data_IF_709026489706
#
_entry.id   IF_709026489706
#
_cell.length_a   1.000
_cell.length_b   1.000
_cell.length_c   1.000
_cell.angle_alpha   90.00
_cell.angle_beta   90.00
_cell.angle_gamma   90.00
#
_symmetry.space_group_name_H-M   'P 1'
#
loop_
_entity.id
_entity.type
_entity.pdbx_description
1 polymer ?
#
# COMPACT_ATOMS: atom_id res chain seq x y z
N UNK A 1 -85.77 25.92 13.62
CA UNK A 1 -85.50 27.08 13.09
C UNK A 1 -84.03 27.84 13.36
N UNK A 2 -83.07 27.52 12.47
CA UNK A 2 -81.74 27.83 12.71
C UNK A 2 -81.91 29.77 12.44
N UNK A 3 -81.41 29.97 13.75
CA UNK A 3 -81.42 31.44 13.81
C UNK A 3 -80.69 32.52 12.64
N UNK A 4 -81.20 33.42 12.44
CA UNK A 4 -80.28 34.14 11.24
C UNK A 4 -79.08 34.70 11.44
N UNK A 5 -79.20 34.52 12.80
CA UNK A 5 -77.66 35.44 13.71
C UNK A 5 -76.24 34.52 13.28
N UNK A 6 -76.93 33.12 13.11
CA UNK A 6 -75.92 31.88 13.30
C UNK A 6 -75.12 31.52 11.56
N UNK A 7 -76.57 31.47 11.15
CA UNK A 7 -76.21 31.28 9.57
C UNK A 7 -75.03 32.80 9.31
N UNK A 8 -75.54 34.12 9.55
CA UNK A 8 -74.75 35.07 9.33
C UNK A 8 -72.72 35.20 9.59
N UNK A 9 -73.08 34.62 11.11
CA UNK A 9 -71.41 34.38 11.41
C UNK A 9 -70.85 33.25 11.02
N UNK A 10 -71.33 32.21 10.29
CA UNK A 10 -71.33 30.96 9.77
C UNK A 10 -70.50 30.78 8.84
N UNK A 11 -71.19 32.31 8.02
CA UNK A 11 -71.09 32.80 6.76
C UNK A 11 -69.38 33.51 6.60
N UNK A 12 -69.75 34.51 7.49
CA UNK A 12 -68.35 34.90 8.11
C UNK A 12 -67.11 34.47 8.11
N UNK A 13 -67.09 33.64 8.92
CA UNK A 13 -65.99 32.03 9.57
C UNK A 13 -65.50 31.76 8.41
N UNK A 14 -66.65 31.26 7.21
CA UNK A 14 -66.44 30.60 5.84
C UNK A 14 -65.61 31.70 5.61
N UNK A 15 -65.67 32.78 5.06
CA UNK A 15 -64.98 33.90 4.43
C UNK A 15 -63.93 34.51 5.29
N UNK A 16 -63.65 34.13 6.35
CA UNK A 16 -62.25 34.66 6.63
C UNK A 16 -61.40 33.11 6.87
N UNK A 17 -61.79 31.64 6.52
CA UNK A 17 -61.19 30.49 6.55
C UNK A 17 -60.74 30.46 5.25
N UNK A 18 -61.69 30.82 4.33
CA UNK A 18 -60.93 30.96 2.98
C UNK A 18 -59.81 31.50 2.57
N UNK A 19 -60.13 32.98 3.11
CA UNK A 19 -59.29 33.94 3.17
C UNK A 19 -57.58 33.42 3.89
N UNK A 20 -57.94 32.96 4.95
CA UNK A 20 -56.55 32.38 5.40
C UNK A 20 -56.33 31.20 4.29
N UNK A 21 -56.42 30.33 3.74
CA UNK A 21 -56.30 29.19 3.17
C UNK A 21 -55.60 29.68 2.07
N UNK A 22 -56.16 30.79 1.47
CA UNK A 22 -55.52 31.69 0.08
C UNK A 22 -54.14 32.14 0.63
N UNK A 23 -54.11 33.07 1.69
CA UNK A 23 -52.86 33.75 2.56
C UNK A 23 -52.02 32.53 2.35
N UNK A 24 -51.97 31.56 2.90
CA UNK A 24 -51.09 30.33 3.14
C UNK A 24 -50.43 29.72 1.95
N UNK A 25 -51.55 29.68 0.79
CA UNK A 25 -51.12 29.16 -0.33
C UNK A 25 -49.89 30.04 -1.19
N UNK A 26 -50.66 31.85 -0.84
CA UNK A 26 -50.07 32.55 -1.51
C UNK A 26 -48.48 32.54 -0.53
N UNK A 27 -48.38 32.49 0.64
CA UNK A 27 -47.01 32.43 1.23
C UNK A 27 -46.27 31.37 1.08
N UNK A 28 -47.08 29.25 0.53
CA UNK A 28 -45.96 28.74 0.38
C UNK A 28 -45.43 29.23 -1.20
N UNK A 29 -46.56 29.79 -2.02
CA UNK A 29 -45.80 30.14 -3.63
C UNK A 29 -45.08 30.99 -3.45
N UNK A 30 -44.60 31.97 -2.81
CA UNK A 30 -43.94 32.87 -2.24
C UNK A 30 -42.70 32.13 -2.03
N UNK A 31 -42.65 31.54 -0.84
CA UNK A 31 -41.46 30.62 0.03
C UNK A 31 -40.82 29.94 -1.17
N UNK A 32 -42.08 28.90 -2.09
CA UNK A 32 -41.17 27.56 -3.08
C UNK A 32 -40.76 28.80 -4.20
N UNK A 33 -41.13 29.89 -4.57
CA UNK A 33 -40.26 30.15 -6.02
C UNK A 33 -39.34 31.05 -5.95
N UNK A 34 -39.47 32.20 -4.57
CA UNK A 34 -38.49 33.07 -4.09
C UNK A 34 -37.37 32.93 -3.00
N UNK A 35 -37.65 31.60 -2.13
CA UNK A 35 -37.05 31.42 -1.25
C UNK A 35 -35.69 31.19 -1.24
N UNK A 36 -35.13 30.96 -2.23
CA UNK A 36 -33.71 30.12 -2.34
C UNK A 36 -32.83 31.86 -2.61
N UNK A 37 -33.72 32.60 -3.21
CA UNK A 37 -33.21 33.47 -3.70
C UNK A 37 -32.75 34.85 -2.39
N UNK A 38 -34.34 34.92 -1.56
CA UNK A 38 -34.10 35.44 -0.56
C UNK A 38 -33.57 34.88 0.44
N UNK A 39 -32.68 33.73 0.67
CA UNK A 39 -31.98 33.15 1.52
C UNK A 39 -30.63 33.47 0.87
N UNK A 40 -30.27 33.77 -0.70
CA UNK A 40 -28.82 33.94 -1.12
C UNK A 40 -28.62 35.71 -0.90
N UNK A 41 -29.66 36.21 -0.86
CA UNK A 41 -29.81 37.82 -0.64
C UNK A 41 -29.71 38.44 0.77
N UNK A 42 -29.74 37.71 2.02
CA UNK A 42 -29.93 38.02 3.52
C UNK A 42 -28.47 37.44 3.83
N UNK A 43 -27.77 36.23 3.18
CA UNK A 43 -27.03 35.88 3.21
C UNK A 43 -24.93 37.04 2.94
N UNK A 44 -25.64 37.37 1.71
CA UNK A 44 -24.83 38.43 1.13
C UNK A 44 -25.18 39.81 2.07
N UNK A 45 -26.27 40.59 2.27
CA UNK A 45 -26.46 41.17 2.96
C UNK A 45 -25.82 41.34 4.54
N UNK A 46 -26.04 40.10 5.33
CA UNK A 46 -25.14 39.82 6.56
C UNK A 46 -23.25 39.52 6.08
N UNK A 47 -22.63 39.29 5.22
CA UNK A 47 -21.37 39.26 4.58
C UNK A 47 -20.87 40.73 4.15
N UNK A 48 -21.51 41.77 3.96
CA UNK A 48 -21.67 42.94 3.74
C UNK A 48 -21.37 43.75 5.21
N UNK A 49 -22.46 43.64 6.13
CA UNK A 49 -22.22 43.93 7.40
C UNK A 49 -21.18 43.28 8.78
N UNK A 50 -21.18 42.23 7.83
CA UNK A 50 -20.03 41.31 8.80
C UNK A 50 -18.55 41.91 8.53
N UNK A 51 -18.32 42.96 7.41
CA UNK A 51 -17.07 42.58 7.25
C UNK A 51 -16.31 41.82 6.48
N UNK A 52 -17.26 40.60 6.12
CA UNK A 52 -16.21 39.36 5.89
C UNK A 52 -16.63 39.80 4.44
N UNK A 53 -15.59 40.30 3.71
CA UNK A 53 -14.84 39.81 2.85
C UNK A 53 -15.41 38.66 2.65
N UNK A 54 -15.16 38.02 1.03
CA UNK A 54 -15.32 36.94 0.78
C UNK A 54 -13.67 36.80 0.59
N UNK A 55 -13.12 36.11 1.71
CA UNK A 55 -12.13 35.08 1.26
C UNK A 55 -12.57 34.12 0.88
N UNK A 56 -11.72 34.61 -0.74
CA UNK A 56 -11.75 33.81 -1.44
C UNK A 56 -10.86 33.04 -0.61
N UNK A 57 -10.97 31.58 -0.27
CA UNK A 57 -10.07 31.04 -0.14
C UNK A 57 -9.56 30.93 -1.17
N UNK A 58 -8.59 31.21 -1.17
CA UNK A 58 -7.10 31.13 -2.13
C UNK A 58 -6.88 30.31 -1.23
N UNK A 59 -7.25 28.75 -1.76
CA UNK A 59 -6.86 27.91 -1.91
C UNK A 59 -5.91 28.16 -2.85
N UNK A 60 -4.47 28.47 -2.81
CA UNK A 60 -3.07 28.53 -3.29
C UNK A 60 -3.64 26.54 -3.66
N UNK A 61 -4.09 26.29 -4.63
CA UNK A 61 -3.92 25.45 -5.24
C UNK A 61 -2.24 25.16 -5.39
N UNK A 62 -1.38 24.82 -4.68
CA UNK A 62 -0.26 25.06 -5.24
C UNK A 62 -0.49 23.49 -5.94
N UNK A 63 -0.07 24.10 -7.46
CA UNK A 63 -0.38 22.66 -8.29
C UNK A 63 1.08 22.11 -8.67
N UNK A 64 1.39 21.64 -7.12
CA UNK A 64 2.50 20.28 -7.01
C UNK A 64 1.59 19.04 -7.91
N UNK A 65 2.51 18.68 -8.50
CA UNK A 65 2.16 17.54 -9.69
C UNK A 65 2.20 16.57 -8.33
N UNK A 66 1.49 15.49 -8.61
CA UNK A 66 1.80 14.14 -7.88
C UNK A 66 1.93 13.15 -8.43
N UNK A 67 3.51 12.31 -7.82
CA UNK A 67 4.88 11.90 -8.13
C UNK A 67 4.02 10.63 -8.48
N UNK A 68 4.48 9.66 -9.64
CA UNK A 68 4.37 8.27 -9.89
C UNK A 68 4.27 7.36 -8.68
N UNK A 69 3.65 6.35 -8.90
CA UNK A 69 3.80 5.11 -7.96
C UNK A 69 4.10 3.84 -9.11
N UNK A 70 5.38 3.70 -8.26
CA UNK A 70 5.86 2.12 -8.84
C UNK A 70 5.03 1.34 -8.15
N UNK A 71 5.23 0.00 -9.37
CA UNK A 71 4.14 -1.20 -9.14
C UNK A 71 4.79 -1.91 -7.67
N UNK A 72 4.61 -2.72 -6.59
CA UNK A 72 4.95 -3.22 -5.80
C UNK A 72 6.79 -4.11 -6.49
N UNK A 73 7.67 -3.99 -5.83
CA UNK A 73 8.69 -4.53 -5.74
C UNK A 73 9.05 -5.41 -4.66
N UNK A 74 9.71 -6.99 -5.32
CA UNK A 74 10.30 -7.78 -4.52
C UNK A 74 11.46 -7.21 -3.28
N UNK A 75 10.76 -7.87 -2.15
CA UNK A 75 11.93 -7.42 -1.52
C UNK A 75 13.34 -7.45 -1.34
N UNK A 76 13.70 -8.41 -2.20
CA UNK A 76 15.07 -9.02 -2.81
C UNK A 76 14.91 -9.25 -4.54
N UNK A 77 16.15 -9.51 -5.28
CA UNK A 77 15.87 -9.79 -6.70
C UNK A 77 17.63 -10.86 -6.75
N UNK A 78 17.86 -11.77 -7.65
CA UNK A 78 19.37 -12.67 -7.46
C UNK A 78 19.20 -11.92 -9.28
N UNK A 79 18.50 -11.01 -9.70
CA UNK A 79 18.80 -10.22 -11.01
C UNK A 79 19.46 -9.24 -11.07
N UNK A 80 20.56 -8.83 -11.64
CA UNK A 80 21.65 -7.13 -12.00
C UNK A 80 20.75 -6.56 -12.33
N UNK A 81 19.98 -6.86 -13.25
CA UNK A 81 18.59 -6.28 -14.16
C UNK A 81 16.87 -6.57 -13.77
N UNK A 82 16.48 -5.31 -13.51
CA UNK A 82 14.93 -5.52 -13.68
C UNK A 82 14.46 -4.40 -14.33
N UNK A 83 12.91 -4.54 -14.74
CA UNK A 83 11.94 -3.54 -15.77
C UNK A 83 11.35 -2.89 -14.60
N UNK A 84 11.07 -1.41 -14.30
CA UNK A 84 10.60 -0.78 -13.36
C UNK A 84 9.44 -0.57 -13.82
N UNK A 85 8.25 -0.88 -13.38
CA UNK A 85 7.23 -0.01 -13.97
C UNK A 85 5.91 -0.06 -12.88
N UNK A 86 4.97 1.18 -13.59
CA UNK A 86 4.36 2.22 -12.63
C UNK A 86 3.45 2.55 -13.04
N UNK A 87 2.38 3.19 -12.73
CA UNK A 87 1.36 4.25 -13.19
C UNK A 87 1.95 5.81 -12.95
N UNK A 88 1.29 6.87 -13.34
CA UNK A 88 1.09 8.14 -13.75
C UNK A 88 -0.48 8.93 -13.25
N UNK A 89 -0.44 9.85 -12.87
CA UNK A 89 -1.55 10.13 -12.47
C UNK A 89 -2.00 11.51 -13.57
N UNK A 90 -1.41 11.50 -14.31
CA UNK A 90 -1.34 12.32 -15.68
C UNK A 90 -1.11 11.61 -17.09
N UNK A 91 -1.80 11.96 -18.13
CA UNK A 91 -1.29 11.03 -19.25
C UNK A 91 -0.47 11.86 -20.34
N UNK A 92 0.18 13.14 -19.81
CA UNK A 92 1.59 13.30 -20.89
C UNK A 92 2.20 13.28 -19.70
N UNK A 93 3.51 13.52 -19.85
CA UNK A 93 4.63 13.94 -18.97
C UNK A 93 6.09 13.09 -19.49
N UNK A 94 7.26 13.20 -18.66
CA UNK A 94 8.56 12.49 -18.50
C UNK A 94 8.36 11.83 -17.07
N UNK A 95 8.61 10.70 -17.07
CA UNK A 95 8.62 10.22 -15.18
C UNK A 95 10.03 9.54 -15.26
N UNK A 96 10.75 10.37 -14.19
CA UNK A 96 12.03 10.28 -13.87
C UNK A 96 12.87 9.29 -12.74
N UNK A 97 13.18 8.35 -13.08
CA UNK A 97 13.89 7.07 -12.40
C UNK A 97 15.27 7.72 -11.98
N UNK A 98 15.34 7.57 -10.51
CA UNK A 98 16.40 7.97 -9.53
C UNK A 98 17.05 6.70 -9.30
N UNK A 99 18.17 6.15 -9.26
CA UNK A 99 18.95 5.20 -8.23
C UNK A 99 19.66 5.22 -7.74
N UNK A 100 19.64 5.01 -6.24
CA UNK A 100 20.42 5.50 -5.01
C UNK A 100 21.09 7.33 -4.84
N UNK A 101 19.73 7.64 -5.51
CA UNK A 101 19.86 9.27 -5.30
C UNK A 101 20.60 9.81 -6.86
N UNK A 102 21.04 9.30 -7.45
CA UNK A 102 21.18 9.30 -8.89
C UNK A 102 20.40 9.37 -9.92
N UNK A 103 20.29 10.37 -10.99
CA UNK A 103 18.91 10.08 -12.31
C UNK A 103 19.70 9.19 -12.83
N UNK A 104 18.92 8.28 -13.06
CA UNK A 104 19.37 6.73 -13.66
C UNK A 104 18.56 7.05 -15.17
N UNK A 105 17.41 7.11 -15.52
CA UNK A 105 16.86 7.23 -16.63
C UNK A 105 15.65 7.73 -16.52
N UNK A 106 14.87 8.21 -17.51
CA UNK A 106 13.32 8.17 -17.60
C UNK A 106 12.78 7.97 -19.00
N UNK A 107 11.26 8.03 -18.82
CA UNK A 107 10.35 7.04 -19.24
C UNK A 107 9.36 8.39 -19.99
N UNK A 108 8.41 8.51 -21.15
CA UNK A 108 7.47 9.39 -21.50
C UNK A 108 6.40 8.30 -21.30
N UNK A 109 5.47 9.09 -20.05
CA UNK A 109 3.92 8.63 -20.58
C UNK A 109 3.38 8.67 -21.76
N UNK A 110 2.54 7.79 -21.66
CA UNK A 110 1.84 7.68 -23.09
C UNK A 110 0.27 7.54 -22.27
N UNK A 111 -1.16 7.56 -23.38
CA UNK A 111 -2.30 7.56 -22.75
C UNK A 111 -2.58 6.51 -22.04
N UNK A 112 -2.11 5.54 -22.15
CA UNK A 112 -2.19 4.55 -20.85
C UNK A 112 -2.21 4.37 -19.66
N UNK A 113 -1.33 5.97 -19.14
CA UNK A 113 -1.31 6.22 -17.67
C UNK A 113 0.03 5.47 -17.22
N UNK A 114 0.70 4.19 -17.95
CA UNK A 114 1.75 3.31 -17.19
C UNK A 114 2.63 3.92 -18.09
N UNK A 115 3.97 3.55 -17.35
CA UNK A 115 5.28 3.35 -17.75
C UNK A 115 5.81 2.21 -17.13
N UNK A 116 7.07 2.21 -18.20
CA UNK A 116 7.93 0.87 -18.22
C UNK A 116 9.84 1.17 -18.38
N UNK A 117 10.35 1.16 -17.52
CA UNK A 117 11.90 1.87 -17.40
C UNK A 117 12.09 0.23 -17.48
N UNK A 118 12.84 0.02 -18.46
CA UNK A 118 13.83 -1.43 -18.99
C UNK A 118 14.99 -1.29 -18.45
N UNK A 119 15.86 -2.84 -18.23
CA UNK A 119 17.21 -2.56 -17.92
C UNK A 119 17.75 -1.66 -16.61
N UNK A 120 17.25 -1.63 -15.92
CA UNK A 120 17.34 -0.62 -14.25
C UNK A 120 18.46 -1.82 -13.76
N UNK A 121 19.67 -0.87 -13.88
CA UNK A 121 21.06 -1.94 -13.19
C UNK A 121 21.02 -1.72 -11.72
N UNK A 122 21.17 -2.61 -10.72
CA UNK A 122 20.73 -2.54 -9.50
C UNK A 122 22.53 -2.75 -9.26
N UNK A 123 22.95 -2.14 -8.08
CA UNK A 123 24.64 -2.30 -6.94
C UNK A 123 24.06 -3.44 -6.20
N UNK A 124 25.11 -4.82 -6.11
CA UNK A 124 25.09 -5.40 -5.26
C UNK A 124 24.49 -4.76 -3.46
N UNK A 125 23.22 -5.55 -2.79
CA UNK A 125 23.06 -4.87 -1.55
C UNK A 125 21.50 -3.77 -2.04
N UNK A 126 21.01 -3.11 -0.92
CA UNK A 126 20.34 -2.54 -1.17
C UNK A 126 20.06 -1.10 -2.00
N UNK A 127 18.96 -1.06 -2.57
CA UNK A 127 18.61 -0.34 -3.97
C UNK A 127 17.66 0.18 -3.80
N UNK A 128 18.13 2.02 -3.36
CA UNK A 128 16.48 2.94 -3.40
C UNK A 128 16.22 3.44 -4.69
N UNK A 129 14.77 3.26 -4.94
CA UNK A 129 14.46 4.19 -5.66
C UNK A 129 13.75 5.27 -5.38
N UNK A 130 13.63 6.24 -6.68
CA UNK A 130 12.49 7.26 -5.97
C UNK A 130 11.97 8.08 -7.75
N UNK A 131 10.95 7.94 -7.57
CA UNK A 131 10.86 8.67 -9.39
C UNK A 131 9.77 10.54 -9.04
N UNK A 132 9.82 10.64 -10.26
CA UNK A 132 9.24 12.07 -10.53
C UNK A 132 8.72 11.86 -11.55
N UNK A 133 7.43 13.04 -12.03
CA UNK A 133 7.03 12.77 -12.64
C UNK A 133 7.17 14.83 -13.50
N UNK A 134 7.92 14.89 -14.93
CA UNK A 134 8.11 16.38 -15.17
C UNK A 134 6.85 16.52 -16.76
N UNK A 135 6.51 17.92 -16.43
CA UNK A 135 4.90 18.35 -17.39
C UNK A 135 5.56 19.59 -17.75
N UNK A 136 6.21 19.10 -18.64
CA UNK A 136 6.87 21.08 -18.85
C UNK A 136 7.87 21.68 -18.36
N UNK A 137 7.31 22.72 -17.82
CA UNK A 137 8.36 23.46 -16.58
C UNK A 137 7.98 22.71 -15.13
N UNK A 138 7.07 22.49 -15.24
CA UNK A 138 6.99 21.97 -13.58
C UNK A 138 7.39 20.50 -13.64
N UNK A 139 7.86 20.14 -12.29
CA UNK A 139 7.89 19.01 -11.52
C UNK A 139 7.54 18.56 -10.88
N UNK A 140 7.31 17.03 -9.98
CA UNK A 140 6.72 16.63 -8.84
C UNK A 140 7.56 16.83 -7.69
N UNK A 141 7.43 16.83 -6.91
CA UNK A 141 8.09 16.12 -5.44
C UNK A 141 8.77 15.03 -5.69
N UNK A 142 9.75 14.30 -5.10
CA UNK A 142 10.04 12.83 -5.10
C UNK A 142 9.01 11.90 -4.74
N UNK A 143 9.05 10.61 -5.44
CA UNK A 143 7.98 9.77 -4.68
C UNK A 143 8.37 9.51 -3.18
N UNK A 144 8.15 8.45 -2.01
CA UNK A 144 8.85 7.81 -1.74
C UNK A 144 9.44 6.50 -1.69
N UNK A 145 10.40 6.60 -1.13
CA UNK A 145 11.87 5.75 -1.59
C UNK A 145 10.80 4.02 -1.83
N UNK A 146 11.47 3.11 -2.71
CA UNK A 146 10.81 1.84 -2.92
C UNK A 146 12.29 1.29 -2.59
N UNK A 147 12.33 0.55 -2.17
CA UNK A 147 13.64 -0.20 -1.54
C UNK A 147 13.58 -2.13 -2.91
N UNK A 148 14.57 -2.49 -2.54
CA UNK A 148 14.77 -3.62 -3.32
C UNK A 148 16.03 -4.08 -3.19
N UNK A 149 16.83 -5.08 -2.96
CA UNK A 149 18.11 -5.85 -2.59
C UNK A 149 18.07 -6.60 -4.05
N UNK A 150 19.79 -6.38 -4.33
CA UNK A 150 20.09 -7.44 -5.13
C UNK A 150 21.43 -8.57 -4.43
N UNK A 151 20.80 -9.73 -4.79
CA UNK A 151 21.11 -10.59 -3.82
C UNK A 151 22.12 -11.72 -4.80
N UNK A 152 22.88 -11.63 -5.27
CA UNK A 152 23.39 -12.53 -6.32
C UNK A 152 24.14 -13.75 -5.62
N UNK A 153 24.47 -14.03 -4.88
CA UNK A 153 24.93 -15.47 -4.10
C UNK A 153 24.14 -16.25 -3.39
N UNK A 154 23.88 -17.71 -3.49
CA UNK A 154 23.21 -18.32 -2.78
C UNK A 154 23.55 -18.13 -1.42
N UNK A 155 22.68 -18.52 -0.11
CA UNK A 155 23.48 -18.77 1.29
C UNK A 155 24.30 -19.15 1.25
N UNK A 156 24.96 -18.95 2.30
CA UNK A 156 26.21 -20.38 2.19
C UNK A 156 24.92 -21.02 3.78
N UNK A 157 25.60 -22.57 3.66
CA UNK A 157 24.97 -23.65 5.01
C UNK A 157 25.82 -24.32 4.87
N UNK A 158 26.29 -24.33 6.47
CA UNK A 158 27.18 -25.18 7.34
C UNK A 158 26.23 -25.78 8.06
N UNK A 159 26.31 -27.59 7.74
CA UNK A 159 25.84 -28.03 8.85
C UNK A 159 26.74 -29.26 9.81
N UNK A 160 26.29 -28.64 11.41
CA UNK A 160 27.39 -29.24 12.41
C UNK A 160 27.41 -29.94 13.04
N UNK A 161 26.00 -30.28 13.28
CA UNK A 161 25.61 -31.84 13.55
C UNK A 161 24.20 -31.74 13.12
N UNK A 162 23.65 -33.37 12.96
CA UNK A 162 24.54 -34.54 13.03
C UNK A 162 25.65 -34.33 11.97
N UNK A 163 27.04 -34.95 11.65
CA UNK A 163 28.38 -35.11 10.80
C UNK A 163 27.13 -36.85 9.80
N UNK A 164 27.63 -36.43 8.73
CA UNK A 164 27.54 -37.23 7.47
C UNK A 164 28.05 -38.92 8.04
N UNK A 165 26.95 -39.99 8.30
CA UNK A 165 27.58 -40.63 8.94
C UNK A 165 27.38 -41.12 9.97
N UNK A 166 26.90 -40.59 10.67
CA UNK A 166 26.69 -40.67 12.26
C UNK A 166 25.93 -41.67 12.86
N UNK A 167 26.28 -42.19 13.70
CA UNK A 167 24.85 -43.36 14.45
C UNK A 167 24.53 -43.10 15.71
N UNK A 168 23.48 -43.52 16.26
CA UNK A 168 22.95 -43.17 17.35
C UNK A 168 21.68 -43.97 17.76
N UNK A 169 22.04 -43.83 19.07
CA UNK A 169 21.46 -45.53 19.93
C UNK A 169 19.93 -45.19 20.47
N UNK A 170 19.45 -45.55 21.46
CA UNK A 170 18.34 -45.40 22.52
C UNK A 170 18.39 -44.05 22.53
N UNK A 171 18.95 -44.01 23.23
CA UNK A 171 19.34 -42.13 24.01
C UNK A 171 19.07 -41.35 23.10
N UNK A 172 19.47 -41.43 22.10
CA UNK A 172 19.56 -40.37 20.80
C UNK A 172 18.07 -40.12 19.84
N UNK A 173 17.11 -40.56 20.65
CA UNK A 173 15.90 -40.65 19.59
C UNK A 173 15.84 -39.44 18.96
N UNK A 174 15.66 -38.68 19.18
CA UNK A 174 15.49 -36.96 19.01
C UNK A 174 17.29 -36.27 19.12
N UNK A 175 17.18 -35.52 17.89
CA UNK A 175 18.66 -35.04 17.74
C UNK A 175 18.20 -33.34 17.22
N UNK A 176 19.41 -32.58 17.79
CA UNK A 176 18.96 -31.14 17.33
C UNK A 176 20.06 -30.95 16.24
N UNK A 177 19.86 -31.11 14.62
CA UNK A 177 20.05 -30.60 13.78
C UNK A 177 20.60 -29.24 13.90
N UNK A 178 21.74 -28.69 14.13
CA UNK A 178 22.61 -27.53 14.03
C UNK A 178 23.37 -27.26 12.93
N UNK A 179 23.38 -26.12 12.72
CA UNK A 179 24.47 -25.61 11.92
C UNK A 179 24.41 -23.97 12.13
N UNK A 180 25.04 -23.21 10.72
CA UNK A 180 24.98 -21.98 10.70
C UNK A 180 24.87 -21.47 8.92
N UNK A 181 23.98 -20.20 8.85
CA UNK A 181 23.81 -20.07 7.56
C UNK A 181 24.62 -18.28 7.41
N UNK A 182 24.02 -17.71 6.39
CA UNK A 182 24.32 -15.83 6.14
C UNK A 182 22.55 -15.95 7.32
N UNK A 183 23.24 -14.52 7.70
CA UNK A 183 21.70 -13.96 8.53
C UNK A 183 20.48 -13.79 7.86
N UNK A 184 19.05 -13.87 8.29
CA UNK A 184 18.00 -13.52 8.05
C UNK A 184 17.45 -14.26 7.06
N UNK A 185 18.54 -15.58 6.30
CA UNK A 185 17.81 -16.94 6.00
C UNK A 185 16.66 -17.77 6.34
N UNK A 186 16.14 -18.43 6.05
CA UNK A 186 15.40 -19.02 6.43
C UNK A 186 15.76 -20.62 6.15
N UNK A 187 16.09 -21.39 7.51
CA UNK A 187 16.52 -22.70 6.89
C UNK A 187 15.45 -23.74 7.33
N UNK A 188 15.46 -24.63 6.55
CA UNK A 188 14.56 -26.03 6.41
C UNK A 188 15.19 -26.99 6.98
N UNK A 189 14.90 -28.39 7.40
CA UNK A 189 14.87 -29.87 7.49
C UNK A 189 13.84 -30.57 6.95
N UNK A 190 14.63 -31.25 6.32
CA UNK A 190 13.36 -32.10 5.26
C UNK A 190 11.49 -31.02 5.33
N UNK A 191 11.95 -29.89 5.10
CA UNK A 191 10.36 -29.08 4.52
C UNK A 191 9.85 -28.43 6.22
N UNK A 192 10.31 -29.17 7.07
CA UNK A 192 10.22 -28.20 8.26
C UNK A 192 11.31 -26.79 8.78
N UNK A 193 10.56 -25.93 9.06
CA UNK A 193 10.68 -24.55 9.63
C UNK A 193 12.21 -24.72 10.62
N UNK A 194 13.26 -24.58 10.19
CA UNK A 194 14.31 -24.47 11.83
C UNK A 194 14.53 -23.14 12.22
N UNK A 195 14.64 -23.07 13.42
CA UNK A 195 14.91 -21.87 14.32
C UNK A 195 15.98 -21.33 14.28
N UNK A 196 16.21 -20.04 13.31
CA UNK A 196 17.45 -19.36 12.69
C UNK A 196 17.44 -18.10 13.73
N UNK A 197 18.49 -17.73 14.17
CA UNK A 197 19.02 -16.33 15.24
C UNK A 197 19.61 -15.68 14.82
N UNK A 198 19.68 -13.97 14.95
CA UNK A 198 20.01 -12.68 14.34
C UNK A 198 21.87 -13.10 13.69
N UNK A 199 22.37 -13.91 14.23
CA UNK A 199 23.50 -14.79 13.98
C UNK A 199 23.56 -15.69 12.83
N UNK A 200 22.92 -15.96 12.42
CA UNK A 200 22.24 -16.97 11.21
C UNK A 200 22.92 -18.88 12.15
N UNK A 201 22.84 -18.61 13.53
CA UNK A 201 23.10 -19.87 13.92
C UNK A 201 21.66 -20.59 13.75
N UNK A 202 21.20 -22.17 12.96
CA UNK A 202 20.02 -22.21 13.21
C UNK A 202 20.24 -23.82 13.89
N UNK A 203 18.73 -23.80 14.54
CA UNK A 203 18.38 -25.16 15.46
C UNK A 203 17.13 -25.97 14.87
N UNK A 204 16.80 -27.36 14.64
CA UNK A 204 15.60 -27.84 14.99
C UNK A 204 15.85 -29.31 15.12
N UNK A 205 15.14 -29.94 16.03
CA UNK A 205 14.63 -31.24 16.89
C UNK A 205 14.03 -32.06 15.79
N UNK A 206 14.83 -32.99 15.25
CA UNK A 206 14.40 -34.26 14.37
C UNK A 206 14.41 -35.31 15.16
N UNK A 207 13.52 -36.21 14.77
CA UNK A 207 13.18 -37.55 15.48
C UNK A 207 13.35 -38.86 14.41
N UNK A 208 14.44 -39.06 14.85
CA UNK A 208 15.13 -40.43 13.91
C UNK A 208 13.98 -41.22 14.04
N UNK A 209 14.09 -42.23 13.22
CA UNK A 209 13.21 -43.34 12.68
C UNK A 209 14.19 -44.50 12.93
N UNK A 210 13.99 -45.75 13.06
CA UNK A 210 14.84 -47.49 13.36
C UNK A 210 15.43 -47.12 11.79
N UNK A 211 16.92 -47.41 11.24
CA UNK A 211 17.80 -47.63 10.77
C UNK A 211 18.34 -46.43 9.83
N UNK A 212 17.55 -45.75 8.45
CA UNK A 212 18.72 -44.82 7.93
C UNK A 212 17.76 -43.63 8.21
N UNK A 213 18.13 -42.74 8.17
CA UNK A 213 17.46 -40.97 7.81
C UNK A 213 18.29 -40.33 7.34
N UNK A 214 17.35 -40.16 6.29
CA UNK A 214 17.92 -38.72 5.79
C UNK A 214 17.52 -37.39 5.89
N UNK A 215 18.32 -36.40 5.91
CA UNK A 215 18.18 -35.43 6.41
C UNK A 215 18.39 -34.37 4.92
N UNK A 216 17.64 -33.86 4.40
CA UNK A 216 17.44 -32.57 3.83
C UNK A 216 17.78 -31.04 4.29
N UNK A 217 18.95 -30.85 4.68
CA UNK A 217 18.99 -29.45 5.10
C UNK A 217 18.99 -28.03 3.63
N UNK A 218 18.02 -27.52 3.91
CA UNK A 218 18.16 -25.96 2.86
C UNK A 218 17.86 -24.67 3.32
N UNK A 219 18.84 -23.87 3.38
CA UNK A 219 18.88 -21.99 2.66
C UNK A 219 18.09 -21.46 2.25
N UNK A 220 17.24 -20.90 2.61
CA UNK A 220 17.07 -19.65 1.38
C UNK A 220 16.95 -18.18 1.80
N UNK A 221 17.53 -17.49 0.95
CA UNK A 221 17.69 -16.18 1.00
C UNK A 221 16.38 -15.36 0.71
N UNK A 222 16.28 -14.06 0.47
CA UNK A 222 15.27 -12.64 0.21
C UNK A 222 14.59 -13.21 -1.11
N UNK A 223 16.09 -13.40 -1.68
CA UNK A 223 15.60 -13.25 -3.41
C UNK A 223 15.78 -14.66 -3.77
N UNK A 224 15.16 -15.50 -2.87
CA UNK A 224 14.24 -16.80 -3.53
C UNK A 224 15.64 -17.70 -3.58
N UNK A 225 17.05 -17.35 -3.49
CA UNK A 225 18.05 -18.50 -4.14
C UNK A 225 18.61 -19.57 -2.70
N UNK A 226 18.40 -20.99 -3.25
CA UNK A 226 18.59 -21.92 -2.40
C UNK A 226 19.83 -22.74 -2.28
N UNK A 227 20.72 -23.10 -0.80
CA UNK A 227 21.75 -23.87 -1.16
C UNK A 227 21.24 -25.04 0.03
N UNK A 228 21.15 -26.23 -0.61
CA UNK A 228 21.16 -27.60 0.23
C UNK A 228 22.16 -28.70 0.61
N UNK A 229 21.68 -29.17 1.58
CA UNK A 229 23.24 -30.10 1.82
C UNK A 229 22.43 -31.55 2.52
N UNK A 230 22.89 -32.86 2.16
CA UNK A 230 21.85 -34.02 2.50
C UNK A 230 23.22 -34.40 3.54
N UNK A 231 22.35 -35.11 4.56
CA UNK A 231 23.44 -35.84 5.68
C UNK A 231 22.44 -37.35 6.01
N UNK A 232 22.93 -38.32 6.17
CA UNK A 232 22.20 -39.44 5.97
C UNK A 232 23.40 -40.03 7.65
N UNK A 233 22.17 -40.38 8.33
CA UNK A 233 22.47 -40.97 9.34
C UNK A 233 21.89 -42.43 9.54
N UNK A 234 21.99 -42.86 10.92
CA UNK A 234 21.62 -44.32 11.54
C UNK A 234 21.50 -44.27 12.71
N UNK A 235 20.15 -44.63 13.38
CA UNK A 235 19.66 -45.08 14.68
C UNK A 235 19.46 -46.18 14.72
N UNK A 236 19.91 -46.69 15.71
CA UNK A 236 19.62 -48.50 16.34
C UNK A 236 18.60 -48.10 17.66
N UNK A 237 17.78 -48.66 18.34
CA UNK A 237 16.87 -48.19 19.62
C UNK A 237 17.14 -49.49 20.67
#
# INVERSE_FOLDING_TARGET
MDSRLKRRSLKQSKKQLYGYLIGIVLLIFITLNFGPYLIGAVGSAIDLISGKSKQITNIKIDGSLEPPLLDPLPQATPSEFINVTGRSFYPEGEVELFVNGSKYKSARIDESLDFNIKDVKLEPGENIFKLRIIIGTRESDFSKDYKISYLKDKPKLEVDFPQDGAAFSRADQEISVRGKTDPENTVKVNDFIAIVDSEGNFSYVYKLKDGENKLLVSAENAAGQITTKEIIVSYSP
#
